data_IF_901046367826
#
_entry.id   IF_901046367826
#
_cell.length_a   1.000
_cell.length_b   1.000
_cell.length_c   1.000
_cell.angle_alpha   90.00
_cell.angle_beta   90.00
_cell.angle_gamma   90.00
#
_symmetry.space_group_name_H-M   'P 1'
#
loop_
_entity.id
_entity.type
_entity.pdbx_description
1 polymer ?
#
# COMPACT_ATOMS: atom_id res chain seq x y z
N UNK A 1 -10.60 2.77 27.97
CA UNK A 1 -11.31 4.21 27.28
C UNK A 1 -11.51 4.21 25.78
N UNK A 2 -12.49 4.18 24.96
CA UNK A 2 -12.84 3.94 23.73
C UNK A 2 -13.22 5.32 22.83
N UNK A 3 -12.76 6.32 23.30
CA UNK A 3 -13.38 7.53 22.78
C UNK A 3 -12.19 8.12 22.27
N UNK A 4 -12.17 8.44 21.17
CA UNK A 4 -10.58 9.19 20.15
C UNK A 4 -10.39 8.21 19.09
N UNK A 5 -10.42 7.04 19.18
CA UNK A 5 -9.46 6.24 17.99
C UNK A 5 -11.02 5.89 16.57
N UNK A 6 -10.42 6.81 15.32
CA UNK A 6 -11.77 6.75 14.90
C UNK A 6 -11.36 5.55 14.04
N UNK A 7 -13.07 4.93 13.68
CA UNK A 7 -12.76 3.58 13.28
C UNK A 7 -12.60 3.32 12.22
N UNK A 8 -11.55 4.26 11.44
CA UNK A 8 -10.80 3.86 9.90
C UNK A 8 -9.55 3.41 10.67
N UNK A 9 -8.64 3.33 11.92
CA UNK A 9 -7.40 3.58 11.95
C UNK A 9 -6.82 2.14 12.80
N UNK A 10 -7.27 1.54 11.64
CA UNK A 10 -6.32 -0.37 11.85
C UNK A 10 -5.44 -0.53 10.50
N UNK A 11 -4.60 -0.86 11.36
CA UNK A 11 -3.07 -1.60 10.65
C UNK A 11 -2.77 -3.17 10.49
N UNK A 12 -3.43 -3.50 9.41
CA UNK A 12 -2.99 -5.07 9.62
C UNK A 12 -1.62 -5.91 9.40
N UNK A 13 -1.01 -4.51 8.20
CA UNK A 13 0.76 -5.05 8.17
C UNK A 13 0.37 -5.70 6.61
N UNK A 14 -0.74 -5.53 6.13
CA UNK A 14 -1.00 -6.31 4.78
C UNK A 14 -1.78 -6.09 4.02
N UNK A 15 -2.60 -4.44 4.32
CA UNK A 15 -3.63 -4.63 3.64
C UNK A 15 -3.32 -2.73 3.65
N UNK A 16 -3.59 -1.88 2.47
CA UNK A 16 -3.04 -0.57 2.34
C UNK A 16 -1.72 -0.25 2.84
N UNK A 17 -1.08 1.22 2.68
CA UNK A 17 0.38 1.34 3.21
C UNK A 17 0.31 2.23 4.42
N UNK A 18 1.80 1.48 4.84
CA UNK A 18 2.50 2.13 6.23
C UNK A 18 1.99 3.66 6.49
N UNK A 19 2.48 4.65 5.25
CA UNK A 19 2.30 5.72 4.98
C UNK A 19 0.89 6.28 5.58
N UNK A 20 0.13 5.78 4.54
CA UNK A 20 -1.33 6.10 5.15
C UNK A 20 -1.79 6.23 6.34
N UNK A 21 -1.49 5.14 6.93
CA UNK A 21 -1.94 4.81 8.25
C UNK A 21 -0.87 5.82 9.02
N UNK A 22 0.14 5.73 8.72
CA UNK A 22 1.22 6.43 10.21
C UNK A 22 0.68 8.33 9.66
N UNK A 23 0.23 8.41 8.50
CA UNK A 23 -0.63 9.97 8.00
C UNK A 23 -1.50 10.24 9.00
N UNK A 24 -2.54 9.23 9.24
CA UNK A 24 -4.20 9.22 9.83
C UNK A 24 -3.56 9.17 10.93
N UNK A 25 -2.67 8.26 11.70
CA UNK A 25 -2.00 8.19 12.81
C UNK A 25 -2.22 9.87 13.87
N UNK A 26 -1.25 10.25 12.66
CA UNK A 26 -0.54 11.52 13.19
C UNK A 26 -1.76 12.59 13.33
N UNK A 27 -2.50 12.74 12.75
CA UNK A 27 -3.40 13.74 12.46
C UNK A 27 -4.47 13.66 13.64
N UNK A 28 -4.84 12.43 13.75
CA UNK A 28 -5.40 11.39 15.20
C UNK A 28 -4.76 12.15 16.38
N UNK A 29 -3.56 12.02 16.61
CA UNK A 29 -2.69 12.65 17.57
C UNK A 29 -2.53 14.16 17.77
N UNK A 30 -2.92 15.07 16.42
CA UNK A 30 -2.80 15.99 16.60
C UNK A 30 -4.30 16.67 17.16
N UNK A 31 -5.20 16.17 16.87
CA UNK A 31 -6.89 16.64 16.66
C UNK A 31 -6.80 16.58 18.52
N UNK A 32 -6.45 15.19 18.76
CA UNK A 32 -6.85 14.64 20.22
C UNK A 32 -5.89 14.89 21.22
N UNK A 33 -4.61 15.63 20.83
CA UNK A 33 -3.61 16.49 21.14
C UNK A 33 -2.59 14.81 22.47
N UNK A 34 -2.39 14.12 21.74
CA UNK A 34 -2.17 13.37 22.33
C UNK A 34 -0.61 13.24 23.22
N UNK A 35 -0.37 12.93 24.64
CA UNK A 35 1.44 12.80 24.93
C UNK A 35 1.81 11.50 24.22
N UNK A 36 2.77 11.52 24.56
CA UNK A 36 3.60 10.54 24.25
C UNK A 36 3.17 8.85 24.96
N UNK A 37 2.84 8.78 26.29
CA UNK A 37 2.23 7.93 26.77
C UNK A 37 0.84 6.85 26.03
N UNK A 38 0.37 8.06 26.10
CA UNK A 38 -0.93 7.75 24.89
C UNK A 38 -1.16 7.81 23.35
N UNK A 39 -0.33 7.98 22.90
CA UNK A 39 0.29 7.13 21.24
C UNK A 39 0.65 5.81 21.44
N UNK A 40 1.62 5.55 22.54
CA UNK A 40 1.88 4.36 22.50
C UNK A 40 0.88 3.11 23.12
N UNK A 41 -0.37 3.82 23.75
CA UNK A 41 -1.24 2.96 24.18
C UNK A 41 -2.24 2.80 22.85
N UNK A 42 -2.32 4.09 22.00
CA UNK A 42 -3.17 3.84 21.12
C UNK A 42 -2.72 3.42 20.22
N UNK A 43 -1.43 3.11 19.57
CA UNK A 43 -1.09 2.32 18.14
C UNK A 43 -1.09 0.78 18.80
N UNK A 44 -0.89 0.20 20.02
CA UNK A 44 -1.43 -1.32 20.16
C UNK A 44 -2.78 -1.52 19.86
N UNK A 45 -3.35 -0.70 20.05
CA UNK A 45 -5.11 -0.88 20.33
C UNK A 45 -5.40 -0.64 18.61
N UNK A 46 -4.24 0.40 17.31
CA UNK A 46 -4.47 -0.04 15.91
C UNK A 46 -4.15 -0.87 15.27
N UNK A 47 -3.34 -1.55 15.88
CA UNK A 47 -2.47 -2.75 14.98
C UNK A 47 -3.36 -4.22 15.07
N UNK A 48 -3.45 -4.72 13.98
CA UNK A 48 -4.07 -6.30 14.25
C UNK A 48 -3.05 -7.30 13.08
N UNK A 49 -3.61 -8.32 13.15
CA UNK A 49 -2.84 -9.41 11.87
C UNK A 49 -1.42 -9.13 12.16
N UNK A 50 -0.53 -9.11 10.99
CA UNK A 50 0.89 -9.44 10.86
C UNK A 50 1.61 -8.48 11.72
N UNK A 51 0.82 -6.89 11.52
CA UNK A 51 1.67 -5.79 12.16
C UNK A 51 1.47 -5.71 13.98
N UNK A 52 0.34 -6.44 14.44
CA UNK A 52 0.10 -6.47 16.10
C UNK A 52 1.39 -7.20 16.34
N UNK A 53 1.40 -8.80 16.02
CA UNK A 53 2.65 -9.88 15.61
C UNK A 53 4.15 -9.01 15.53
N UNK A 54 4.21 -8.52 15.06
CA UNK A 54 5.21 -7.90 15.01
C UNK A 54 5.40 -6.83 16.21
N UNK A 55 4.54 -6.38 16.31
CA UNK A 55 4.94 -5.50 17.41
C UNK A 55 5.34 -6.05 18.89
N UNK A 56 3.99 -7.06 18.87
CA UNK A 56 4.13 -8.11 20.19
C UNK A 56 5.72 -8.31 20.33
N UNK A 57 6.31 -8.79 19.36
CA UNK A 57 7.66 -9.18 19.19
C UNK A 57 8.76 -8.09 19.15
N UNK A 58 8.59 -7.23 19.66
CA UNK A 58 9.65 -5.78 20.19
C UNK A 58 9.92 -5.98 21.20
N UNK A 59 11.01 -5.70 21.66
CA UNK A 59 11.69 -5.68 22.31
C UNK A 59 11.06 -4.03 23.60
N UNK A 60 11.35 -4.29 24.92
CA UNK A 60 10.87 -3.17 25.53
C UNK A 60 11.16 -1.93 25.30
N UNK A 61 12.79 -1.86 24.94
CA UNK A 61 13.67 -0.69 24.39
C UNK A 61 12.63 0.04 23.10
N UNK A 62 12.65 -1.15 22.18
CA UNK A 62 11.55 -0.41 20.89
C UNK A 62 10.39 0.28 21.32
N UNK A 63 9.82 -0.42 22.57
CA UNK A 63 8.27 0.09 22.52
C UNK A 63 8.42 1.27 23.40
N UNK A 64 9.43 2.00 23.91
CA UNK A 64 9.44 3.39 24.18
C UNK A 64 9.34 4.43 23.37
N UNK A 65 8.91 4.47 21.85
CA UNK A 65 9.27 5.42 21.66
C UNK A 65 7.83 5.25 20.27
N UNK A 66 7.38 6.29 19.64
CA UNK A 66 6.19 5.76 18.60
C UNK A 66 7.32 5.85 17.86
N UNK A 67 8.46 6.92 16.93
CA UNK A 67 9.39 6.87 16.20
C UNK A 67 10.28 5.77 16.40
N UNK A 68 10.66 4.95 16.93
CA UNK A 68 11.02 3.12 17.04
C UNK A 68 9.71 2.60 16.70
N UNK A 69 8.82 2.33 17.62
CA UNK A 69 7.72 1.59 16.33
C UNK A 69 7.23 1.67 15.45
N UNK A 70 7.40 2.77 14.69
CA UNK A 70 6.79 3.14 13.27
C UNK A 70 8.18 2.49 12.48
N UNK A 71 9.05 2.96 12.75
CA UNK A 71 10.64 2.43 11.62
C UNK A 71 10.61 0.80 11.83
N UNK A 72 10.16 0.06 12.83
CA UNK A 72 9.98 -1.32 12.79
C UNK A 72 9.25 -1.94 12.09
N UNK A 73 7.39 -1.32 12.51
CA UNK A 73 6.43 -1.47 11.27
C UNK A 73 6.36 -1.20 9.84
N UNK A 74 7.46 -0.40 9.63
CA UNK A 74 7.46 0.04 8.47
C UNK A 74 8.42 -1.21 8.14
N UNK A 75 9.80 -1.15 8.25
CA UNK A 75 10.39 -2.54 7.93
C UNK A 75 9.94 -3.61 7.66
N UNK A 76 9.20 -4.05 8.77
CA UNK A 76 8.90 -5.60 8.86
C UNK A 76 7.52 -5.64 8.18
N UNK A 77 6.66 -4.90 7.64
CA UNK A 77 5.71 -4.78 7.18
C UNK A 77 5.63 -4.73 5.75
N UNK A 78 6.51 -4.29 5.62
CA UNK A 78 6.90 -3.93 3.76
C UNK A 78 6.79 -5.15 3.23
N UNK A 79 6.01 -5.55 2.08
CA UNK A 79 5.91 -6.48 1.36
C UNK A 79 7.27 -6.23 0.54
N UNK A 80 8.13 -7.71 0.17
CA UNK A 80 8.88 -7.51 -1.06
C UNK A 80 9.01 -7.06 -2.03
N UNK A 81 10.07 -6.57 -3.00
CA UNK A 81 9.63 -6.24 -4.24
C UNK A 81 8.88 -7.25 -5.28
N UNK A 82 9.44 -8.50 -5.03
CA UNK A 82 8.88 -9.91 -5.60
C UNK A 82 7.94 -10.03 -5.60
N UNK A 83 7.18 -9.93 -4.59
CA UNK A 83 5.43 -9.71 -4.19
C UNK A 83 4.40 -8.82 -5.16
N UNK A 84 5.36 -7.46 -5.25
CA UNK A 84 4.60 -6.58 -5.97
C UNK A 84 4.75 -6.74 -7.21
N UNK A 85 5.99 -7.51 -7.86
CA UNK A 85 5.75 -8.01 -9.25
C UNK A 85 4.67 -9.07 -9.60
N UNK A 86 4.92 -10.15 -8.86
CA UNK A 86 3.73 -11.14 -8.44
C UNK A 86 2.12 -10.50 -9.03
N UNK A 87 2.14 -9.24 -8.04
CA UNK A 87 0.80 -8.53 -8.38
C UNK A 87 0.71 -8.10 -9.64
N UNK A 88 1.60 -7.53 -10.37
CA UNK A 88 1.89 -6.88 -11.55
C UNK A 88 1.33 -7.91 -12.81
N UNK A 89 1.73 -8.86 -12.29
CA UNK A 89 1.84 -9.76 -13.61
C UNK A 89 0.48 -10.87 -13.51
N UNK A 90 0.08 -10.64 -12.69
CA UNK A 90 -1.10 -11.80 -12.22
C UNK A 90 -2.16 -11.19 -12.46
N UNK A 91 -2.14 -9.82 -12.66
CA UNK A 91 -3.68 -8.79 -12.07
C UNK A 91 -3.79 -9.09 -13.73
N UNK A 92 -5.10 -9.45 -14.05
CA UNK A 92 -6.17 -9.29 -15.13
C UNK A 92 -7.24 -8.64 -14.81
N UNK A 93 -8.05 -7.93 -16.28
CA UNK A 93 -8.76 -6.57 -16.11
C UNK A 93 -10.08 -7.89 -15.53
N UNK A 94 -11.00 -7.63 -14.70
CA UNK A 94 -12.14 -8.07 -13.96
C UNK A 94 -13.09 -7.77 -14.63
N UNK A 95 -14.27 -8.60 -14.60
CA UNK A 95 -15.48 -7.92 -15.67
C UNK A 95 -15.97 -6.90 -14.98
N UNK A 96 -16.49 -6.02 -15.79
CA UNK A 96 -16.82 -4.83 -15.34
C UNK A 96 -16.01 -3.63 -14.75
N UNK A 97 -15.02 -4.15 -14.59
CA UNK A 97 -13.79 -3.01 -14.13
C UNK A 97 -12.94 -2.26 -15.18
N UNK A 98 -13.14 -0.54 -14.60
CA UNK A 98 -12.77 0.43 -15.99
C UNK A 98 -11.38 0.23 -15.76
N UNK A 99 -11.07 0.50 -16.98
CA UNK A 99 -9.25 0.63 -17.57
C UNK A 99 -8.86 0.93 -16.50
N UNK A 100 -9.16 2.24 -16.17
CA UNK A 100 -8.71 3.31 -15.81
C UNK A 100 -8.00 2.58 -14.32
N UNK A 101 -8.92 2.67 -13.50
CA UNK A 101 -9.10 1.86 -12.22
C UNK A 101 -7.95 0.33 -12.37
N UNK A 102 -7.76 -0.22 -13.37
CA UNK A 102 -6.94 -1.02 -13.46
C UNK A 102 -5.33 -0.73 -13.81
N UNK A 103 -5.45 0.82 -14.53
CA UNK A 103 -4.00 1.44 -15.02
C UNK A 103 -3.61 1.79 -13.86
N UNK A 104 -4.55 2.00 -13.08
CA UNK A 104 -3.99 2.74 -11.41
C UNK A 104 -3.57 1.57 -10.68
N UNK A 105 -4.05 0.53 -10.58
CA UNK A 105 -3.36 -0.60 -9.58
C UNK A 105 -1.58 -0.79 -10.51
N UNK A 106 -1.95 -1.32 -11.42
CA UNK A 106 -0.45 -2.05 -11.80
C UNK A 106 0.55 -0.72 -12.17
N UNK A 107 -0.24 0.21 -11.89
CA UNK A 107 0.97 1.29 -11.82
C UNK A 107 1.70 1.54 -10.54
N UNK A 108 0.71 1.35 -9.62
CA UNK A 108 1.08 1.37 -8.14
C UNK A 108 1.70 0.27 -7.73
N UNK A 109 1.44 -1.06 -8.50
CA UNK A 109 2.27 -2.54 -8.43
C UNK A 109 3.40 -2.03 -9.21
N UNK A 110 4.09 -1.43 -10.01
CA UNK A 110 5.30 -1.86 -10.49
C UNK A 110 6.02 -0.26 -10.30
N UNK A 111 5.50 0.62 -9.31
CA UNK A 111 6.60 1.98 -8.69
C UNK A 111 6.78 0.85 -7.34
N UNK A 112 6.07 0.36 -6.61
CA UNK A 112 6.90 -1.01 -5.20
C UNK A 112 7.47 -2.22 -5.92
N UNK A 113 7.50 -2.46 -6.74
CA UNK A 113 8.27 -3.77 -7.57
C UNK A 113 9.26 -3.25 -7.88
N UNK A 114 9.68 -2.08 -8.74
CA UNK A 114 10.51 -1.91 -9.14
C UNK A 114 10.69 -0.45 -8.74
N UNK A 115 11.21 0.30 -7.47
CA UNK A 115 11.58 2.03 -7.26
C UNK A 115 12.54 1.95 -8.17
N UNK A 116 12.56 3.22 -8.89
CA UNK A 116 13.25 3.89 -9.32
C UNK A 116 13.65 3.65 -10.24
N UNK A 117 12.91 2.57 -11.33
CA UNK A 117 12.34 2.07 -12.85
C UNK A 117 11.97 4.05 -13.54
N UNK A 118 13.54 3.85 -14.58
CA UNK A 118 12.75 5.11 -15.33
C UNK A 118 11.55 5.62 -16.49
N UNK A 119 11.17 6.50 -16.55
CA UNK A 119 9.95 6.51 -16.84
C UNK A 119 9.82 6.05 -18.38
N UNK A 120 10.98 5.46 -18.83
CA UNK A 120 10.44 4.83 -20.63
C UNK A 120 9.78 3.83 -20.36
N UNK A 121 10.97 2.62 -19.75
CA UNK A 121 11.15 1.70 -19.03
C UNK A 121 9.55 1.47 -18.42
N UNK A 122 9.35 1.80 -17.01
CA UNK A 122 8.14 1.91 -17.07
C UNK A 122 7.04 2.07 -17.82
N UNK A 123 6.68 3.17 -18.60
CA UNK A 123 5.57 3.54 -19.32
C UNK A 123 5.56 2.25 -20.82
N UNK A 124 6.73 1.48 -20.69
CA UNK A 124 6.69 0.53 -22.04
C UNK A 124 6.32 -0.64 -21.05
N UNK A 125 6.75 -1.22 -20.11
CA UNK A 125 6.09 -2.45 -18.82
C UNK A 125 4.54 -2.42 -19.03
N UNK A 126 4.28 -0.91 -18.15
CA UNK A 126 2.79 -0.66 -18.28
C UNK A 126 1.68 -0.77 -19.16
N UNK A 127 2.26 -0.42 -20.79
CA UNK A 127 1.92 -0.95 -22.03
C UNK A 127 1.68 -2.09 -22.04
N UNK A 128 2.71 -3.33 -22.18
CA UNK A 128 2.97 -4.44 -21.92
C UNK A 128 1.57 -5.29 -21.44
N UNK A 129 1.67 -4.75 -20.04
CA UNK A 129 0.65 -5.45 -19.34
C UNK A 129 -0.31 -5.09 -19.55
N UNK A 130 -1.00 -4.08 -19.89
CA UNK A 130 -2.24 -3.41 -20.29
C UNK A 130 -2.38 -4.49 -21.37
N UNK A 131 -1.66 -4.15 -22.52
CA UNK A 131 -2.12 -5.01 -23.62
C UNK A 131 -2.30 -6.69 -23.39
N UNK A 132 -1.64 -7.47 -22.82
CA UNK A 132 -1.37 -8.54 -22.17
C UNK A 132 -2.82 -9.03 -20.99
N UNK A 133 -3.41 -8.06 -20.63
CA UNK A 133 -4.41 -8.29 -19.01
C UNK A 133 -6.01 -8.08 -19.76
N UNK A 134 -5.97 -7.08 -20.88
CA UNK A 134 -7.19 -7.26 -21.15
C UNK A 134 -8.00 -8.04 -22.19
N UNK A 135 -8.81 -7.95 -22.53
CA UNK A 135 -9.74 -9.14 -23.35
C UNK A 135 -9.50 -8.84 -24.70
N UNK A 136 -9.56 -9.40 -25.72
CA UNK A 136 -9.69 -9.24 -26.70
C UNK A 136 -9.95 -8.08 -27.94
N UNK A 137 -11.48 -8.31 -27.28
CA UNK A 137 -12.34 -7.17 -28.00
C UNK A 137 -11.99 -6.00 -27.42
N UNK A 138 -11.43 -5.24 -26.33
CA UNK A 138 -10.97 -4.33 -25.92
C UNK A 138 -9.61 -3.66 -26.65
N UNK A 139 -8.33 -5.08 -26.46
CA UNK A 139 -7.12 -5.73 -27.35
C UNK A 139 -7.14 -4.67 -28.77
N UNK A 140 -8.17 -5.10 -29.59
CA UNK A 140 -8.49 -5.02 -31.10
C UNK A 140 -9.08 -3.06 -31.00
N UNK A 141 -10.02 -3.04 -29.98
CA UNK A 141 -10.10 -1.27 -29.79
C UNK A 141 -9.25 -0.46 -29.81
N UNK A 142 -7.92 -0.67 -28.95
CA UNK A 142 -6.40 -0.05 -28.68
C UNK A 142 -5.42 0.14 -29.56
N UNK A 143 -5.57 -0.82 -30.62
CA UNK A 143 -4.82 -1.86 -31.46
C UNK A 143 -5.66 -0.69 -33.00
N UNK A 144 -6.57 -0.73 -32.55
CA UNK A 144 -6.69 0.21 -34.19
C UNK A 144 -7.27 2.22 -34.01
N UNK A 145 -7.12 2.19 -32.33
CA UNK A 145 -6.60 4.13 -32.47
C UNK A 145 -5.39 4.00 -32.18
N UNK A 146 -4.36 3.37 -31.78
CA UNK A 146 -2.88 3.05 -32.33
C UNK A 146 -2.74 3.49 -34.17
N UNK A 147 -3.22 2.73 -34.91
CA UNK A 147 -2.88 2.68 -35.70
C UNK A 147 -3.16 4.26 -36.58
N UNK A 148 -4.15 4.88 -35.74
CA UNK A 148 -5.13 6.21 -36.78
C UNK A 148 -3.50 7.11 -35.79
N UNK A 149 -2.49 6.87 -36.03
CA UNK A 149 -1.48 8.34 -35.69
C UNK A 149 -0.17 8.05 -36.76
#
# INVERSE_FOLDING_TARGET
MRRGIGNNLVYDGENGTFDQFEAAFKYDCIIYIWNDAQKIEAIQICLTGKAKKLFEQMNDTDKTSIKSIFEKLKRGCVKSPEYYLNLFYSRQLKHEEKISTFCYEIEKFIDKGLPGLDEENRTRMLRSRLLSAVPETIKNYLELLSDKK
#
